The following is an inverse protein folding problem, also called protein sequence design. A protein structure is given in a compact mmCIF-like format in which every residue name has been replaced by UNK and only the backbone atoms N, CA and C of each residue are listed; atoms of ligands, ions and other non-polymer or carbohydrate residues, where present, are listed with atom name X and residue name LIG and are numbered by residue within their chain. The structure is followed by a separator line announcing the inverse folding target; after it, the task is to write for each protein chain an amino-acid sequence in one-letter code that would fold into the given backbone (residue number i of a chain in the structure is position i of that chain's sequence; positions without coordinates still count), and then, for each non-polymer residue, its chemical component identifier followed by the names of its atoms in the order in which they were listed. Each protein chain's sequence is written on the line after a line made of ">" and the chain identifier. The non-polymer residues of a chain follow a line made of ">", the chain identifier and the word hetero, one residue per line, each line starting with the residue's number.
data_IF_914957791145
#
_entry.id   IF_914957791145
#
_cell.length_a   1.000
_cell.length_b   1.000
_cell.length_c   1.000
_cell.angle_alpha   90.00
_cell.angle_beta   90.00
_cell.angle_gamma   90.00
#
_symmetry.space_group_name_H-M   'P 1'
#
loop_
_entity.id
_entity.type
_entity.pdbx_description
1 polymer ?
#
# COMPACT_ATOMS: atom_id res chain seq x y z
N UNK A 1 -2.52 -5.92 17.84
CA UNK A 1 -1.98 -6.23 17.01
C UNK A 1 -2.44 -6.37 15.84
N UNK A 2 -2.20 -5.91 14.37
CA UNK A 2 -2.78 -6.76 13.26
C UNK A 2 -2.53 -7.61 12.97
N UNK A 3 -3.08 -9.24 12.27
CA UNK A 3 -2.46 -10.21 12.24
C UNK A 3 -2.48 -10.41 10.41
N UNK A 4 -1.53 -11.20 9.98
CA UNK A 4 -2.11 -11.68 9.32
C UNK A 4 -2.81 -12.45 8.60
N UNK A 5 -3.19 -12.72 6.95
CA UNK A 5 -4.20 -13.45 6.60
C UNK A 5 -3.77 -14.19 5.17
N UNK A 6 -4.36 -14.31 4.60
CA UNK A 6 -4.13 -15.39 3.10
C UNK A 6 -6.01 -15.29 2.25
N UNK A 7 -7.05 -15.45 3.51
CA UNK A 7 -8.16 -15.09 2.87
C UNK A 7 -8.36 -13.77 2.12
N UNK A 8 -8.57 -13.84 0.45
CA UNK A 8 -9.39 -12.74 -0.16
C UNK A 8 -10.36 -12.15 0.84
N UNK A 9 -10.04 -10.64 1.82
CA UNK A 9 -10.96 -10.05 2.28
C UNK A 9 -12.24 -9.73 1.16
N UNK A 10 -13.55 -9.59 1.91
CA UNK A 10 -14.82 -8.53 0.88
C UNK A 10 -14.54 -7.48 1.05
N UNK A 11 -14.49 -6.92 2.43
CA UNK A 11 -14.30 -5.64 3.09
C UNK A 11 -13.14 -5.34 3.14
N UNK A 12 -12.24 -3.89 2.65
CA UNK A 12 -10.93 -4.10 2.96
C UNK A 12 -10.68 -2.44 2.62
N UNK A 13 -9.21 -2.12 2.92
CA UNK A 13 -8.74 -0.88 2.59
C UNK A 13 -7.32 -1.14 1.49
N UNK A 14 -7.22 -0.84 0.63
CA UNK A 14 -5.63 -0.97 0.21
C UNK A 14 -5.12 0.62 0.49
N UNK A 15 -3.66 0.09 0.99
CA UNK A 15 -2.82 1.33 1.11
C UNK A 15 -1.36 1.29 0.62
N UNK A 16 -1.06 2.42 0.40
CA UNK A 16 0.28 2.50 -0.25
C UNK A 16 0.57 3.90 -0.06
N UNK A 17 1.84 3.85 0.50
CA UNK A 17 2.97 5.21 0.69
C UNK A 17 3.83 5.74 0.02
N UNK A 18 4.23 6.75 -0.38
CA UNK A 18 5.54 7.23 -1.05
C UNK A 18 6.16 8.06 0.75
N UNK A 19 7.40 7.80 1.21
CA UNK A 19 8.25 8.27 1.79
C UNK A 19 9.76 8.71 1.74
N UNK A 20 10.09 9.78 2.23
CA UNK A 20 11.85 10.40 1.92
C UNK A 20 12.82 9.18 2.55
N UNK A 21 12.67 8.07 2.58
CA UNK A 21 13.24 6.97 2.76
C UNK A 21 12.57 5.86 3.50
N UNK A 22 13.60 4.94 4.04
CA UNK A 22 12.36 3.22 4.56
C UNK A 22 13.06 3.28 5.96
N UNK A 23 13.28 4.67 6.61
CA UNK A 23 12.51 4.51 8.12
C UNK A 23 12.05 5.15 8.53
N UNK A 24 10.94 4.38 9.58
CA UNK A 24 9.80 5.48 10.02
C UNK A 24 10.79 6.42 11.38
N UNK A 25 11.65 5.95 11.58
CA UNK A 25 12.24 7.44 12.87
C UNK A 25 13.22 8.12 12.37
N UNK A 26 13.20 8.27 11.13
CA UNK A 26 14.14 9.10 10.23
C UNK A 26 13.50 9.54 8.80
N UNK A 27 12.51 9.38 8.31
CA UNK A 27 12.09 9.36 6.98
C UNK A 27 10.56 10.03 7.03
N UNK A 28 9.98 10.66 6.25
CA UNK A 28 8.75 11.44 6.33
C UNK A 28 8.21 10.63 4.84
N UNK A 29 6.21 10.77 5.33
CA UNK A 29 5.60 10.30 4.12
C UNK A 29 5.38 11.61 3.66
N UNK A 30 5.40 11.30 2.47
CA UNK A 30 4.91 12.62 1.10
C UNK A 30 3.66 12.62 0.35
N UNK A 31 3.42 10.84 0.24
CA UNK A 31 2.25 10.55 -0.64
C UNK A 31 1.64 9.43 0.35
N UNK A 32 0.25 10.00 0.54
CA UNK A 32 -0.82 8.76 1.20
C UNK A 32 -1.75 8.62 0.16
N UNK A 33 -2.14 7.09 0.08
CA UNK A 33 -3.01 6.36 -0.82
C UNK A 33 -3.51 5.49 0.19
N UNK A 34 -5.20 5.69 0.28
CA UNK A 34 -6.10 4.75 0.73
C UNK A 34 -7.06 4.41 -0.07
N UNK A 35 -7.27 3.11 -0.74
CA UNK A 35 -8.71 2.97 -1.32
C UNK A 35 -9.93 1.81 -0.65
N UNK A 36 -10.36 2.32 -0.41
CA UNK A 36 -11.84 1.70 -0.17
C UNK A 36 -12.51 0.54 -0.70
N UNK A 37 -12.64 -0.63 -0.31
CA UNK A 37 -13.62 -1.65 -1.01
C UNK A 37 -14.49 -2.22 -0.45
N UNK A 38 -15.54 -2.56 -0.83
CA UNK A 38 -16.92 -3.09 -0.39
C UNK A 38 -17.27 -3.91 -1.32
N UNK A 39 -17.20 -5.47 -0.78
CA UNK A 39 -17.63 -6.27 -1.98
C UNK A 39 -17.06 -6.81 -3.46
N UNK A 40 -15.91 -5.83 -3.40
CA UNK A 40 -14.93 -5.90 -4.48
C UNK A 40 -15.13 -4.74 -5.27
N UNK A 41 -16.09 -4.07 -5.17
CA UNK A 41 -16.77 -2.36 -5.38
C UNK A 41 -15.66 -1.33 -5.23
N UNK A 42 -14.76 -0.26 -5.41
CA UNK A 42 -13.84 0.51 -4.33
C UNK A 42 -15.52 1.89 -4.80
N UNK A 43 -15.14 1.84 -3.43
CA UNK A 43 -16.78 2.74 -2.39
C UNK A 43 -15.97 4.47 -2.25
N UNK A 44 -14.18 3.99 -1.88
CA UNK A 44 -13.78 5.57 -1.23
C UNK A 44 -12.46 5.76 -1.53
N UNK A 45 -12.26 6.46 -2.00
CA UNK A 45 -10.72 6.26 -2.75
C UNK A 45 -10.12 8.25 -1.56
N UNK A 46 -8.85 7.79 -1.11
CA UNK A 46 -8.40 9.05 -0.49
C UNK A 46 -6.62 9.48 -1.16
N UNK A 47 -6.34 9.95 -1.81
CA UNK A 47 -5.01 10.33 -2.37
C UNK A 47 -4.58 11.54 -1.78
N UNK A 48 -3.56 11.87 -1.03
CA UNK A 48 -2.89 13.04 -0.56
C UNK A 48 -1.73 13.01 -0.38
N UNK A 49 -1.30 14.37 -1.12
CA UNK A 49 0.57 14.41 -1.05
C UNK A 49 0.46 15.18 0.40
N UNK A 50 1.72 14.97 0.59
CA UNK A 50 1.93 15.27 2.32
C UNK A 50 3.27 15.98 2.02
N UNK A 51 3.37 17.52 2.71
CA UNK A 51 4.21 18.07 2.95
C UNK A 51 5.64 17.83 4.36
N UNK A 52 6.81 16.98 3.66
CA UNK A 52 7.71 16.93 4.94
C UNK A 52 8.35 18.49 5.52
N UNK A 53 8.89 18.07 6.26
CA UNK A 53 9.21 18.95 7.26
C UNK A 53 10.86 19.32 6.76
N UNK A 54 11.53 18.57 6.12
CA UNK A 54 12.72 18.45 5.41
C UNK A 54 12.36 18.36 4.11
N UNK A 55 13.58 18.89 3.02
CA UNK A 55 13.36 18.65 1.70
C UNK A 55 13.65 17.29 1.48
N UNK A 56 12.60 17.28 -0.02
CA UNK A 56 12.70 15.87 -0.70
C UNK A 56 13.99 15.40 -1.53
N UNK A 57 15.07 14.29 -0.85
CA UNK A 57 16.37 14.73 -1.82
C UNK A 57 16.38 14.63 -3.34
N UNK A 58 16.92 14.71 -4.65
CA UNK A 58 17.09 14.37 -5.38
C UNK A 58 16.66 13.41 -5.68
N UNK A 59 17.40 11.98 -5.40
CA UNK A 59 17.21 10.95 -5.26
C UNK A 59 15.82 10.47 -5.12
N UNK A 60 14.82 10.69 -4.14
CA UNK A 60 13.68 10.44 -3.93
C UNK A 60 12.77 11.41 -4.42
N UNK A 61 13.22 12.42 -5.37
CA UNK A 61 11.87 12.89 -6.28
C UNK A 61 12.37 12.01 -7.59
N UNK A 62 13.88 11.79 -7.74
CA UNK A 62 13.56 10.81 -8.82
C UNK A 62 13.01 9.45 -9.14
N UNK A 63 13.41 8.82 -7.76
CA UNK A 63 12.54 7.83 -7.39
C UNK A 63 10.64 7.55 -7.68
N UNK A 64 10.11 8.32 -6.48
CA UNK A 64 8.88 8.98 -6.17
C UNK A 64 8.03 9.32 -7.34
N UNK A 65 8.23 11.04 -8.75
CA UNK A 65 7.97 11.69 -8.98
C UNK A 65 8.03 12.51 -8.47
N UNK A 66 8.01 12.96 -6.63
CA UNK A 66 7.19 13.38 -6.19
C UNK A 66 8.34 14.67 -6.07
N UNK A 67 8.14 15.46 -6.69
CA UNK A 67 9.23 17.35 -5.95
C UNK A 67 8.81 17.96 -5.29
N UNK A 68 9.80 18.66 -4.55
CA UNK A 68 9.97 19.51 -3.73
C UNK A 68 8.35 20.25 -4.08
N UNK A 69 8.33 20.96 -5.14
CA UNK A 69 7.46 21.37 -5.17
C UNK A 69 5.72 21.36 -5.45
N UNK A 70 5.79 20.45 -5.65
CA UNK A 70 4.29 19.27 -5.70
C UNK A 70 4.05 18.81 -4.16
N UNK A 71 4.88 19.14 -3.06
CA UNK A 71 3.99 19.27 -1.70
C UNK A 71 4.47 20.44 -0.87
N UNK A 72 4.85 21.46 -2.02
CA UNK A 72 5.08 23.11 -1.10
C UNK A 72 3.92 23.44 -0.34
N UNK A 73 2.66 22.89 -1.09
CA UNK A 73 1.56 23.75 -0.55
C UNK A 73 0.54 22.70 0.12
N UNK A 74 1.01 21.48 0.11
CA UNK A 74 0.57 20.49 0.68
C UNK A 74 0.49 20.19 2.47
N UNK A 75 -0.66 19.80 3.15
CA UNK A 75 -0.90 19.52 4.19
C UNK A 75 0.21 18.56 4.67
N UNK A 76 0.23 19.34 6.22
CA UNK A 76 1.54 18.51 7.32
C UNK A 76 0.91 17.31 7.31
N UNK A 77 1.68 16.31 7.88
CA UNK A 77 1.07 14.79 8.28
C UNK A 77 -0.10 14.44 9.24
N UNK A 78 -0.27 15.78 9.97
CA UNK A 78 -0.84 16.11 11.15
C UNK A 78 -2.42 16.54 10.87
N UNK A 79 -2.53 17.15 9.46
CA UNK A 79 -3.54 17.47 9.07
C UNK A 79 -4.43 16.54 8.31
N UNK A 80 -3.66 15.37 7.82
CA UNK A 80 -3.75 14.20 7.15
C UNK A 80 -4.82 13.27 8.04
N UNK A 81 -3.42 13.17 8.88
CA UNK A 81 -4.12 11.78 9.66
C UNK A 81 -5.04 11.65 10.36
N UNK A 82 -6.24 12.65 10.84
CA UNK A 82 -7.56 12.40 11.40
C UNK A 82 -8.47 11.12 10.19
N UNK A 83 -8.13 11.96 9.10
CA UNK A 83 -9.34 11.37 7.91
C UNK A 83 -8.56 9.72 7.63
N UNK A 84 -7.23 9.68 7.55
CA UNK A 84 -6.37 8.15 7.12
C UNK A 84 -6.72 7.59 8.30
N UNK A 85 -6.76 7.70 9.58
CA UNK A 85 -7.12 7.27 10.79
C UNK A 85 -8.88 6.58 10.69
N UNK A 86 -9.34 7.23 10.53
CA UNK A 86 -10.62 7.07 10.37
C UNK A 86 -11.36 5.92 9.02
N UNK A 87 -10.31 6.08 7.97
CA UNK A 87 -10.83 5.25 7.09
C UNK A 87 -9.87 4.02 7.22
N UNK A 88 -9.12 4.04 7.95
CA UNK A 88 -8.77 2.91 8.51
C UNK A 88 -9.14 2.18 9.42
N UNK A 89 -9.62 2.76 9.84
CA UNK A 89 -10.33 2.08 11.38
C UNK A 89 -11.43 1.02 10.92
N UNK A 90 -10.93 -0.38 11.80
CA UNK A 90 -11.64 -1.81 11.59
C UNK A 90 -11.56 -2.31 9.97
N UNK A 91 -10.57 -1.72 9.62
CA UNK A 91 -10.59 -2.45 8.00
C UNK A 91 -9.96 -3.64 8.17
N UNK A 92 -9.83 -4.60 7.43
CA UNK A 92 -8.90 -5.55 6.60
C UNK A 92 -7.59 -4.64 5.86
N UNK A 93 -6.50 -4.20 6.08
CA UNK A 93 -5.66 -3.56 5.37
C UNK A 93 -5.11 -4.67 4.39
N UNK A 94 -4.79 -4.39 3.11
CA UNK A 94 -4.12 -4.91 2.37
C UNK A 94 -3.05 -3.69 1.40
N UNK A 95 -1.86 -4.56 0.97
CA UNK A 95 -1.31 -3.51 0.46
C UNK A 95 0.25 -4.62 -0.23
N UNK A 96 1.20 -4.19 -0.48
CA UNK A 96 2.27 -4.96 -1.42
C UNK A 96 3.72 -4.34 -0.28
N UNK A 97 4.05 -5.54 0.18
CA UNK A 97 4.87 -5.35 1.33
C UNK A 97 4.40 -4.01 2.70
N UNK A 98 3.32 -4.51 2.94
CA UNK A 98 2.21 -3.42 3.41
C UNK A 98 2.77 -3.06 5.06
N UNK A 99 3.57 -4.05 5.68
CA UNK A 99 4.01 -4.09 6.62
C UNK A 99 5.33 -2.47 7.04
N UNK A 100 5.45 -2.19 5.59
CA UNK A 100 6.69 -1.30 5.52
C UNK A 100 5.34 0.23 5.52
N UNK A 101 4.52 0.23 4.96
CA UNK A 101 3.77 1.31 5.46
C UNK A 101 2.61 1.09 6.72
N UNK A 102 2.44 0.30 7.26
CA UNK A 102 1.46 0.22 8.42
C UNK A 102 2.62 0.70 9.29
N UNK A 103 4.05 0.47 9.43
CA UNK A 103 5.25 0.98 10.18
C UNK A 103 5.31 2.66 10.36
N UNK A 104 5.06 3.04 9.19
CA UNK A 104 5.32 4.35 9.03
C UNK A 104 4.12 5.10 9.80
N UNK A 105 2.60 4.56 9.32
CA UNK A 105 1.05 4.76 10.25
C UNK A 105 1.56 4.95 11.46
N UNK A 106 1.86 3.96 12.31
CA UNK A 106 2.40 3.34 13.59
C UNK A 106 3.28 4.27 14.19
N UNK A 107 4.17 4.86 13.71
CA UNK A 107 4.87 5.57 13.78
C UNK A 107 4.29 7.21 14.20
N UNK A 108 3.57 7.57 13.61
CA UNK A 108 2.46 8.71 12.91
C UNK A 108 1.02 8.37 14.18
N UNK A 109 1.11 7.18 15.32
CA UNK A 109 0.09 7.07 16.32
C UNK A 109 -1.21 6.29 15.48
N UNK A 110 -1.17 5.40 13.98
CA UNK A 110 -2.08 5.14 13.88
C UNK A 110 -2.35 3.54 14.37
N UNK A 111 -3.32 3.18 14.86
CA UNK A 111 -3.61 1.72 15.59
C UNK A 111 -4.36 1.06 14.64
N UNK A 112 -3.65 -0.45 14.32
CA UNK A 112 -3.91 -1.90 13.44
C UNK A 112 -4.05 -2.54 14.42
N UNK A 113 -5.72 -3.13 14.87
CA UNK A 113 -6.14 -4.03 15.24
C UNK A 113 -7.06 -5.54 14.76
N UNK A 114 -7.25 -5.14 13.07
CA UNK A 114 -7.58 -6.07 12.54
C UNK A 114 -6.84 -7.26 11.79
N UNK A 115 -7.05 -7.12 10.64
CA UNK A 115 -6.29 -8.74 9.89
C UNK A 115 -5.33 -7.56 8.89
N UNK A 116 -4.60 -8.17 8.11
CA UNK A 116 -3.70 -7.46 7.23
C UNK A 116 -3.48 -8.49 5.96
N UNK A 117 -3.37 -8.38 4.63
CA UNK A 117 -3.19 -8.84 3.73
C UNK A 117 -2.16 -8.41 3.16
N UNK A 118 -1.16 -9.23 3.12
CA UNK A 118 0.40 -8.61 2.04
C UNK A 118 0.62 -9.52 0.58
N UNK A 119 0.04 -8.76 -0.61
CA UNK A 119 0.48 -9.12 -1.70
C UNK A 119 2.05 -9.80 -2.09
N UNK A 120 2.96 -9.36 -1.43
CA UNK A 120 4.32 -9.39 -1.32
C UNK A 120 4.14 -11.14 -1.01
N UNK A 121 4.20 -11.40 0.26
CA UNK A 121 3.94 -12.45 1.24
C UNK A 121 3.13 -13.51 0.39
N UNK A 122 1.89 -13.04 0.15
CA UNK A 122 1.04 -14.33 -0.73
C UNK A 122 1.47 -14.29 -1.93
N UNK A 123 2.32 -13.61 -2.87
CA UNK A 123 3.31 -14.17 -3.99
C UNK A 123 4.36 -14.98 -3.72
N UNK A 124 4.82 -14.95 -2.43
CA UNK A 124 6.27 -15.82 -2.63
C UNK A 124 5.61 -16.96 -2.23
N UNK A 125 4.84 -17.11 -1.54
CA UNK A 125 3.61 -18.40 -0.99
C UNK A 125 3.05 -19.37 -2.37
N UNK A 126 2.82 -18.27 -3.57
CA UNK A 126 2.39 -19.06 -5.03
C UNK A 126 3.07 -19.16 -5.61
N UNK A 127 4.42 -18.20 -6.30
CA UNK A 127 4.87 -18.17 -7.30
C UNK A 127 6.50 -18.26 -7.00
N UNK A 128 6.46 -19.77 -6.74
CA UNK A 128 7.91 -20.55 -6.61
C UNK A 128 9.27 -20.19 -7.50
N UNK A 129 8.61 -19.86 -8.71
CA UNK A 129 9.77 -20.03 -9.64
C UNK A 129 9.92 -18.92 -10.60
N UNK A 130 9.17 -17.33 -9.86
CA UNK A 130 9.33 -16.38 -10.41
C UNK A 130 10.77 -15.78 -9.72
N UNK A 131 11.26 -15.01 -10.51
CA UNK A 131 12.68 -14.05 -9.90
C UNK A 131 12.88 -12.72 -8.84
N UNK A 132 11.92 -12.34 -9.09
CA UNK A 132 11.27 -11.29 -8.59
C UNK A 132 10.13 -11.34 -8.00
N UNK A 133 9.57 -10.45 -6.72
CA UNK A 133 8.17 -10.50 -5.91
C UNK A 133 8.14 -8.71 -5.86
N UNK A 134 8.46 -7.88 -6.38
CA UNK A 134 8.29 -6.33 -6.55
C UNK A 134 7.11 -6.45 -7.18
N UNK A 135 6.55 -5.15 -7.07
CA UNK A 135 5.16 -4.73 -7.47
C UNK A 135 5.01 -4.93 -8.69
N UNK A 136 5.87 -3.98 -9.46
CA UNK A 136 6.13 -3.73 -10.86
C UNK A 136 6.37 -5.45 -11.60
N UNK A 137 7.40 -5.57 -11.17
CA UNK A 137 7.88 -7.01 -11.71
C UNK A 137 6.89 -8.22 -11.70
N UNK A 138 5.47 -8.16 -10.94
CA UNK A 138 4.61 -9.13 -10.67
C UNK A 138 3.28 -8.62 -11.62
N UNK A 139 3.31 -7.38 -11.46
CA UNK A 139 2.16 -6.46 -12.27
C UNK A 139 2.93 -6.89 -14.14
N UNK A 140 3.89 -6.25 -14.44
CA UNK A 140 4.38 -6.99 -16.09
C UNK A 140 3.95 -8.51 -16.06
N UNK A 141 4.47 -9.60 -15.18
CA UNK A 141 4.37 -11.26 -15.24
C UNK A 141 3.03 -11.46 -15.35
N UNK A 142 2.09 -10.89 -14.99
CA UNK A 142 0.41 -10.88 -14.64
C UNK A 142 -0.03 -9.89 -15.91
N UNK A 143 0.28 -9.08 -16.59
CA UNK A 143 -0.55 -8.15 -17.80
C UNK A 143 -0.97 -7.24 -17.24
N UNK A 144 -1.06 -7.04 -15.99
CA UNK A 144 -1.10 -5.51 -15.32
C UNK A 144 -0.69 -4.41 -15.60
N UNK A 145 -1.43 -3.43 -16.29
CA UNK A 145 -1.14 -2.12 -16.81
C UNK A 145 -0.83 -1.47 -15.69
N UNK A 146 0.56 -0.73 -15.69
CA UNK A 146 0.96 -0.10 -14.82
C UNK A 146 0.67 1.68 -15.68
N UNK A 147 0.05 2.51 -14.49
CA UNK A 147 -0.02 3.77 -15.38
C UNK A 147 0.53 5.07 -13.98
N UNK A 148 1.68 4.51 -13.76
CA UNK A 148 2.95 5.38 -13.10
C UNK A 148 3.35 5.20 -11.47
N UNK A 149 4.21 5.31 -11.68
CA UNK A 149 4.64 5.21 -9.57
C UNK A 149 4.44 6.42 -8.92
N UNK A 150 2.65 6.31 -8.22
CA UNK A 150 2.22 6.88 -7.65
C UNK A 150 1.11 6.21 -6.54
N UNK A 151 0.74 6.58 -4.98
CA UNK A 151 0.56 5.55 -4.29
C UNK A 151 -0.85 4.89 -4.75
N UNK A 152 -1.85 6.03 -5.33
CA UNK A 152 -3.25 5.86 -5.59
C UNK A 152 -2.93 4.59 -6.77
N UNK A 153 -1.88 4.98 -7.82
CA UNK A 153 -1.52 3.78 -9.05
C UNK A 153 -1.33 2.30 -8.23
N UNK A 154 -0.43 2.56 -7.31
CA UNK A 154 0.30 1.39 -6.59
C UNK A 154 -0.96 0.18 -5.98
N UNK A 155 -1.77 0.93 -5.09
CA UNK A 155 -3.24 0.82 -4.57
C UNK A 155 -3.83 -0.13 -5.86
N UNK A 156 -3.97 0.42 -7.05
CA UNK A 156 -5.06 -0.34 -8.20
C UNK A 156 -4.34 -1.59 -8.12
N UNK A 157 -3.18 -1.22 -8.92
CA UNK A 157 -2.17 -2.61 -9.42
C UNK A 157 -2.15 -3.40 -8.13
N UNK A 158 -2.09 -3.01 -6.72
CA UNK A 158 -1.86 -4.30 -5.71
C UNK A 158 -3.48 -5.03 -5.86
N UNK A 159 -4.13 -4.04 -5.79
CA UNK A 159 -6.09 -4.67 -5.74
C UNK A 159 -6.01 -5.35 -7.06
N UNK A 160 -5.79 -5.31 -8.07
CA UNK A 160 -5.82 -6.37 -9.35
C UNK A 160 -4.43 -7.93 -8.60
N UNK A 161 -3.72 -7.53 -8.60
CA UNK A 161 -2.04 -8.60 -8.33
C UNK A 161 -2.98 -9.51 -7.36
N UNK A 162 -3.72 -8.76 -6.17
CA UNK A 162 -4.00 -9.75 -5.15
C UNK A 162 -5.01 -10.97 -5.92
N UNK A 163 -6.23 -10.55 -7.03
CA UNK A 163 -7.10 -11.24 -7.10
C UNK A 163 -6.75 -11.95 -8.57
N UNK A 164 -5.63 -11.41 -9.26
CA UNK A 164 -4.51 -12.44 -9.72
C UNK A 164 -4.01 -13.51 -9.00
N UNK A 165 -3.17 -12.87 -8.42
CA UNK A 165 -2.81 -14.43 -7.23
C UNK A 165 -3.89 -15.10 -6.55
N UNK A 166 -5.27 -14.89 -6.24
CA UNK A 166 -5.96 -15.35 -5.62
C UNK A 166 -6.77 -16.46 -6.92
N UNK A 167 -6.58 -16.31 -8.11
CA UNK A 167 -7.16 -16.71 -9.37
C UNK A 167 -6.03 -18.48 -9.38
N UNK A 168 -4.76 -18.23 -8.88
CA UNK A 168 -4.02 -19.52 -8.78
C UNK A 168 -4.62 -20.87 -8.83
N UNK A 169 -4.34 -21.95 -9.17
CA UNK A 169 -4.87 -23.20 -8.69
C UNK A 169 -3.89 -23.44 -7.15
N UNK A 170 -2.86 -22.84 -6.74
CA UNK A 170 -2.52 -23.23 -5.77
C UNK A 170 -2.57 -22.28 -4.67
N UNK A 171 -3.69 -21.34 -5.07
CA UNK A 171 -4.01 -20.13 -3.68
C UNK A 171 -5.63 -21.39 -2.97
N UNK A 172 -5.97 -21.89 -3.60
CA UNK A 172 -6.84 -23.13 -2.92
C UNK A 172 -6.71 -23.70 -2.27
N UNK A 173 -5.59 -24.24 -2.28
CA UNK A 173 -4.75 -25.07 -1.47
C UNK A 173 -4.32 -24.18 -0.16
N UNK A 174 -3.88 -23.10 -0.30
CA UNK A 174 -3.40 -22.14 0.71
C UNK A 174 -4.53 -21.60 1.67
N UNK A 175 -6.13 -21.33 0.80
CA UNK A 175 -7.05 -20.88 1.61
C UNK A 175 -7.66 -22.25 2.25
N UNK A 176 -7.29 -23.18 2.22
CA UNK A 176 -8.06 -24.41 2.74
C UNK A 176 -7.49 -25.00 3.61
N UNK A 177 -6.10 -23.98 4.46
CA UNK A 177 -5.20 -24.06 5.51
C UNK A 177 -6.02 -23.42 7.57
#
# INVERSE_FOLDING_TARGET
>A
MAKLTYNIPKDYTVIDLETTGTSPAKSEIIEIACLKYRNGEQVEAIQQLVRPRRRISYFIQNFTGITNEMVADAPMIEEVLPAISACLQGETIVGHNVNFDMNFLKAQGVNFDGWYLDTLYLSRKLLKNVSCHKLEYLCDYFGIVDTHHRAASDCLMTNELMYRLASLPEYQKLSAM
#
